data_IF_560366744182
#
_entry.id   IF_560366744182
#
_cell.length_a   1.000
_cell.length_b   1.000
_cell.length_c   1.000
_cell.angle_alpha   90.00
_cell.angle_beta   90.00
_cell.angle_gamma   90.00
#
_symmetry.space_group_name_H-M   'P 1'
#
loop_
_entity.id
_entity.type
_entity.pdbx_description
1 polymer ?
#
# COMPACT_ATOMS: atom_id res chain seq x y z
N UNK A 1 5.23 -29.56 -20.14
CA UNK A 1 4.48 -28.90 -19.72
C UNK A 1 4.95 -27.65 -18.68
N UNK A 2 4.60 -26.84 -19.05
CA UNK A 2 5.35 -25.63 -18.89
C UNK A 2 4.83 -24.55 -17.77
N UNK A 3 4.62 -24.79 -16.71
CA UNK A 3 4.43 -24.15 -15.17
C UNK A 3 4.78 -22.98 -14.99
N UNK A 4 4.60 -21.90 -15.80
CA UNK A 4 4.39 -20.52 -15.15
C UNK A 4 3.85 -20.26 -14.53
N UNK A 5 4.22 -20.31 -13.02
CA UNK A 5 3.17 -19.89 -11.82
C UNK A 5 4.19 -18.11 -11.98
N UNK A 6 2.63 -17.72 -12.37
CA UNK A 6 3.03 -15.93 -12.03
C UNK A 6 3.02 -16.02 -10.59
N UNK A 7 3.49 -14.93 -9.62
CA UNK A 7 4.12 -14.94 -8.60
C UNK A 7 2.87 -14.13 -8.04
N UNK A 8 2.08 -13.80 -8.45
CA UNK A 8 0.70 -13.13 -7.68
C UNK A 8 -0.34 -13.29 -8.43
N UNK A 9 -1.56 -12.64 -7.36
CA UNK A 9 -2.78 -12.92 -8.18
C UNK A 9 -3.24 -12.54 -9.31
N UNK A 10 -3.88 -13.00 -10.02
CA UNK A 10 -4.59 -11.81 -10.86
C UNK A 10 -5.00 -10.25 -10.90
N UNK A 11 -4.26 -9.69 -11.46
CA UNK A 11 -4.52 -8.51 -11.36
C UNK A 11 -6.17 -7.88 -11.81
N UNK A 12 -6.71 -6.89 -11.05
CA UNK A 12 -8.30 -6.70 -11.53
C UNK A 12 -8.31 -6.69 -12.85
N UNK A 13 -9.52 -6.63 -13.66
CA UNK A 13 -9.61 -6.32 -15.67
C UNK A 13 -9.97 -5.06 -15.17
N UNK A 14 -8.79 -4.22 -16.03
CA UNK A 14 -8.74 -2.94 -16.66
C UNK A 14 -9.83 -2.16 -16.28
N UNK A 15 -10.76 -1.56 -15.57
CA UNK A 15 -11.75 -0.69 -14.85
C UNK A 15 -11.56 0.59 -15.51
N UNK A 16 -12.40 1.05 -16.32
CA UNK A 16 -12.86 2.12 -17.26
C UNK A 16 -13.76 3.32 -16.43
N UNK A 17 -13.42 4.14 -16.60
CA UNK A 17 -14.52 5.18 -16.12
C UNK A 17 -14.17 5.89 -14.74
N UNK A 18 -13.50 5.88 -13.95
CA UNK A 18 -13.26 6.62 -12.52
C UNK A 18 -13.01 8.07 -13.32
N UNK A 19 -13.70 8.94 -12.29
CA UNK A 19 -13.37 9.88 -12.41
C UNK A 19 -11.77 10.42 -12.38
N UNK A 20 -11.32 10.09 -11.33
CA UNK A 20 -9.70 9.69 -10.92
C UNK A 20 -8.69 9.63 -12.31
N UNK A 21 -9.50 8.65 -12.83
CA UNK A 21 -8.57 7.96 -13.73
C UNK A 21 -8.67 9.62 -15.02
N UNK A 22 -9.73 9.82 -15.20
CA UNK A 22 -9.86 10.75 -16.51
C UNK A 22 -9.37 12.28 -15.81
N UNK A 23 -9.09 12.04 -15.05
CA UNK A 23 -8.38 13.70 -14.32
C UNK A 23 -6.79 13.70 -14.49
N UNK A 24 -6.39 12.20 -14.28
CA UNK A 24 -4.63 11.73 -14.62
C UNK A 24 -4.55 11.75 -16.20
N UNK A 25 -5.39 11.08 -16.52
CA UNK A 25 -5.19 10.82 -18.49
C UNK A 25 -5.34 12.60 -18.87
N UNK A 26 -6.18 13.44 -18.44
CA UNK A 26 -6.28 14.90 -18.51
C UNK A 26 -4.42 15.59 -18.16
N UNK A 27 -4.26 15.26 -16.80
CA UNK A 27 -2.77 15.51 -16.50
C UNK A 27 -1.83 15.54 -17.44
N UNK A 28 -1.99 13.89 -18.50
CA UNK A 28 -0.99 13.48 -19.12
C UNK A 28 -0.24 11.96 -18.87
N UNK A 29 -0.40 11.43 -17.61
CA UNK A 29 -0.25 10.29 -17.02
C UNK A 29 -0.62 8.95 -17.82
N UNK A 30 0.05 8.28 -17.79
CA UNK A 30 -0.09 6.88 -18.17
C UNK A 30 -0.48 5.41 -17.45
N UNK A 31 -1.10 5.11 -17.72
CA UNK A 31 -2.01 4.35 -16.63
C UNK A 31 -1.70 2.62 -17.35
N UNK A 32 -0.31 2.49 -16.83
CA UNK A 32 0.12 1.01 -17.22
C UNK A 32 -0.25 -0.21 -16.74
N UNK A 33 -0.55 -1.02 -16.60
CA UNK A 33 -0.88 -2.72 -15.65
C UNK A 33 0.05 -2.99 -14.55
N UNK A 34 1.04 -2.43 -15.06
CA UNK A 34 2.51 -3.04 -14.18
C UNK A 34 3.36 -2.06 -13.81
N UNK A 35 3.66 -1.86 -12.18
CA UNK A 35 4.92 -1.33 -12.30
C UNK A 35 4.18 0.45 -12.02
N UNK A 36 3.18 1.01 -11.60
CA UNK A 36 2.74 1.84 -11.47
C UNK A 36 3.43 3.37 -10.41
N UNK A 37 4.64 2.96 -10.17
CA UNK A 37 5.50 4.13 -9.30
C UNK A 37 5.41 5.38 -10.42
N UNK A 38 5.35 5.19 -11.64
CA UNK A 38 5.51 6.34 -12.50
C UNK A 38 4.13 7.25 -12.09
N UNK A 39 3.18 6.16 -12.11
CA UNK A 39 1.02 7.58 -11.57
C UNK A 39 1.17 7.65 -10.57
N UNK A 40 2.28 7.12 -9.54
CA UNK A 40 2.43 7.86 -8.31
C UNK A 40 3.12 9.29 -8.27
N UNK A 41 4.54 8.99 -9.02
CA UNK A 41 5.16 10.44 -8.79
C UNK A 41 4.54 11.21 -10.47
N UNK A 42 3.70 10.74 -10.57
CA UNK A 42 3.11 11.66 -11.48
C UNK A 42 1.99 12.70 -10.78
N UNK A 43 1.11 11.73 -9.89
CA UNK A 43 -0.17 12.33 -8.83
C UNK A 43 1.40 13.31 -8.09
N UNK A 44 2.38 12.94 -7.64
CA UNK A 44 3.01 13.64 -6.81
C UNK A 44 3.81 15.20 -7.19
N UNK A 45 4.04 15.19 -8.45
CA UNK A 45 4.67 16.11 -9.35
C UNK A 45 3.57 17.15 -9.92
N UNK A 46 2.68 17.12 -10.26
CA UNK A 46 1.59 17.49 -10.93
C UNK A 46 0.57 18.11 -9.42
N UNK A 47 0.32 17.74 -8.37
CA UNK A 47 0.32 17.83 -7.15
C UNK A 47 -1.44 17.29 -7.49
N UNK A 48 -1.84 16.13 -8.11
CA UNK A 48 -2.99 16.01 -8.75
C UNK A 48 -4.13 15.90 -7.82
N UNK A 49 -4.97 17.38 -7.84
CA UNK A 49 -6.23 17.33 -6.70
C UNK A 49 -7.23 16.61 -5.96
N UNK A 50 -7.13 16.44 -5.38
CA UNK A 50 -8.26 15.06 -4.57
C UNK A 50 -7.87 14.85 -3.07
N UNK A 51 -8.44 14.20 -2.40
CA UNK A 51 -8.62 14.12 -0.93
C UNK A 51 -8.80 12.62 -0.77
N UNK A 52 -7.82 11.74 -0.02
CA UNK A 52 -8.06 10.40 0.16
C UNK A 52 -9.25 11.24 1.42
N UNK A 53 -10.39 9.66 1.63
CA UNK A 53 -11.16 10.25 2.56
C UNK A 53 -11.15 9.11 3.56
N UNK A 54 -10.99 7.77 2.88
CA UNK A 54 -11.04 6.48 3.43
C UNK A 54 -9.77 5.97 3.37
N UNK A 55 -9.02 4.99 3.85
CA UNK A 55 -8.25 3.71 3.31
C UNK A 55 -8.83 1.92 4.51
N UNK A 56 -9.01 1.78 3.34
CA UNK A 56 -9.28 0.22 3.67
C UNK A 56 -7.77 -0.90 3.44
N UNK A 57 -7.58 -1.47 4.13
CA UNK A 57 -6.41 -2.61 4.50
C UNK A 57 -7.15 -3.80 3.83
N UNK A 58 -6.82 -4.46 2.99
CA UNK A 58 -7.53 -5.60 2.80
C UNK A 58 -6.84 -6.99 2.83
N UNK A 59 -7.26 -8.29 2.85
CA UNK A 59 -6.35 -9.77 2.56
C UNK A 59 -7.54 -10.54 1.68
N UNK A 60 -6.91 -11.07 0.67
CA UNK A 60 -7.46 -11.50 -0.67
C UNK A 60 -7.50 -13.34 -0.11
N UNK A 61 -8.61 -13.46 -0.21
CA UNK A 61 -9.40 -14.88 -0.14
C UNK A 61 -8.66 -16.06 -1.19
N UNK A 62 -6.75 -15.71 -1.31
CA UNK A 62 -6.52 -16.40 -1.93
C UNK A 62 -5.51 -17.28 -1.46
N UNK A 63 -4.53 -17.99 -1.62
CA UNK A 63 -3.60 -19.21 -1.39
C UNK A 63 -2.42 -18.36 -0.52
N UNK A 64 -2.45 -17.36 -1.34
CA UNK A 64 -0.91 -16.41 -0.95
C UNK A 64 -1.39 -15.47 0.10
N UNK A 65 -2.74 -15.08 0.36
CA UNK A 65 -2.88 -14.09 1.17
C UNK A 65 -2.90 -12.86 1.10
N UNK A 66 -2.48 -12.62 0.03
CA UNK A 66 -2.32 -11.50 -0.49
C UNK A 66 -2.59 -9.95 -0.04
N UNK A 67 -2.34 -8.90 0.70
CA UNK A 67 -2.50 -8.20 0.92
C UNK A 67 -2.23 -6.77 0.54
N UNK A 68 -3.32 -5.61 0.45
CA UNK A 68 -3.31 -4.54 0.05
C UNK A 68 -3.50 -3.61 0.57
N UNK A 69 -3.31 -1.89 0.09
CA UNK A 69 -4.71 -0.82 0.23
C UNK A 69 -5.83 -0.48 -1.11
N UNK A 70 -6.73 -0.35 -0.34
CA UNK A 70 -7.87 0.86 -1.30
C UNK A 70 -7.88 2.11 -0.54
N UNK A 71 -7.43 2.77 -1.82
CA UNK A 71 -7.88 4.95 -0.79
C UNK A 71 -9.41 4.73 -1.47
N UNK A 72 -9.77 5.43 -1.13
CA UNK A 72 -11.06 6.40 -1.71
C UNK A 72 -10.61 7.77 -2.26
N UNK A 73 -10.68 8.29 -2.91
CA UNK A 73 -10.29 9.50 -3.23
C UNK A 73 -12.02 10.74 -3.83
N UNK A 74 -11.82 11.29 -3.25
CA UNK A 74 -12.82 12.25 -3.29
C UNK A 74 -11.84 13.78 -4.58
N UNK A 75 -12.40 13.48 -5.81
CA UNK A 75 -11.92 14.29 -6.99
C UNK A 75 -12.59 15.73 -6.52
N UNK A 76 -11.55 16.52 -7.74
CA UNK A 76 -11.74 18.33 -7.74
C UNK A 76 -13.31 18.55 -7.86
N UNK A 77 -13.87 17.53 -9.05
CA UNK A 77 -15.45 17.30 -9.36
C UNK A 77 -16.49 17.06 -8.24
N UNK A 78 -16.04 16.49 -6.98
CA UNK A 78 -16.47 15.89 -6.16
C UNK A 78 -16.91 14.68 -5.84
N UNK A 79 -16.76 13.91 -7.17
CA UNK A 79 -17.23 12.75 -7.12
C UNK A 79 -15.60 11.69 -6.33
N UNK A 80 -16.45 10.25 -5.88
CA UNK A 80 -15.20 9.35 -5.52
C UNK A 80 -14.75 8.74 -6.69
N UNK A 81 -13.40 8.22 -7.06
CA UNK A 81 -12.84 7.00 -7.13
C UNK A 81 -11.94 6.11 -6.15
N UNK A 82 -11.63 4.86 -6.36
CA UNK A 82 -10.93 4.26 -5.83
C UNK A 82 -9.94 3.88 -6.39
N UNK A 83 -8.70 3.75 -5.49
CA UNK A 83 -7.00 3.16 -6.34
C UNK A 83 -7.12 2.32 -4.95
N UNK A 84 -6.83 0.92 -5.44
CA UNK A 84 -5.99 -0.11 -5.10
C UNK A 84 -4.64 -0.18 -5.24
N UNK A 85 -3.76 -0.09 -4.01
CA UNK A 85 -2.26 -0.06 -3.93
C UNK A 85 -1.90 -1.07 -3.85
N UNK A 86 -1.13 -1.83 -4.70
CA UNK A 86 -0.33 -3.21 -4.16
C UNK A 86 1.17 -3.06 -4.10
N UNK A 87 1.82 -4.32 -3.60
CA UNK A 87 3.19 -4.21 -3.33
C UNK A 87 3.87 -5.73 -3.77
N UNK A 88 4.30 -5.66 -5.09
CA UNK A 88 4.43 -7.00 -5.32
C UNK A 88 5.94 -7.37 -5.80
N UNK A 89 6.52 -8.70 -5.70
CA UNK A 89 7.91 -9.27 -6.25
C UNK A 89 7.86 -8.93 -7.68
N UNK A 90 8.96 -8.99 -8.36
CA UNK A 90 9.08 -9.06 -9.90
C UNK A 90 8.20 -10.40 -10.24
N UNK A 91 7.15 -10.21 -11.18
CA UNK A 91 6.13 -10.69 -11.85
C UNK A 91 7.13 -11.29 -13.41
N UNK A 92 7.30 -12.54 -13.15
CA UNK A 92 7.62 -12.89 -14.92
C UNK A 92 7.74 -12.75 -15.93
N UNK A 93 7.99 -11.93 -16.44
CA UNK A 93 7.51 -11.32 -17.69
C UNK A 93 7.87 -12.10 -19.10
N UNK A 94 7.49 -13.45 -19.93
CA UNK A 94 8.14 -13.96 -20.87
C UNK A 94 8.91 -15.20 -20.59
N UNK A 95 9.52 -16.27 -21.50
CA UNK A 95 10.14 -17.04 -21.98
C UNK A 95 11.72 -16.47 -21.01
N UNK A 96 12.23 -15.57 -20.53
CA UNK A 96 13.46 -14.59 -20.14
C UNK A 96 13.08 -15.06 -18.85
N UNK A 97 12.59 -16.15 -18.10
CA UNK A 97 12.73 -16.30 -16.39
C UNK A 97 13.82 -16.98 -15.87
N UNK A 98 14.72 -17.07 -16.89
CA UNK A 98 15.92 -17.76 -16.52
C UNK A 98 17.18 -16.95 -15.53
N UNK A 99 16.70 -15.42 -16.09
CA UNK A 99 17.45 -14.70 -15.46
C UNK A 99 17.19 -13.21 -14.68
N UNK A 100 15.90 -13.27 -14.47
CA UNK A 100 15.09 -12.21 -13.44
C UNK A 100 15.69 -12.66 -11.47
N UNK A 101 17.16 -12.63 -11.43
CA UNK A 101 17.38 -12.91 -10.26
C UNK A 101 17.34 -10.59 -9.33
N UNK A 102 16.66 -10.57 -10.50
CA UNK A 102 16.02 -8.52 -9.05
C UNK A 102 14.77 -9.20 -8.11
N UNK A 103 15.18 -8.99 -6.83
CA UNK A 103 14.49 -8.79 -5.57
C UNK A 103 13.78 -8.02 -5.70
N UNK A 104 13.48 -6.71 -6.95
CA UNK A 104 13.01 -5.60 -6.66
C UNK A 104 11.49 -5.63 -6.48
N UNK A 105 10.95 -5.17 -5.33
CA UNK A 105 9.49 -4.59 -5.34
C UNK A 105 9.09 -3.53 -6.54
N UNK A 106 7.70 -3.84 -6.92
CA UNK A 106 7.26 -3.19 -7.71
C UNK A 106 5.96 -2.57 -7.00
N UNK A 107 5.11 -1.45 -7.24
CA UNK A 107 4.28 -0.60 -6.97
C UNK A 107 3.20 -0.98 -8.31
N UNK A 108 1.64 -1.41 -7.74
CA UNK A 108 0.79 -1.89 -8.78
C UNK A 108 -0.49 -1.13 -8.30
N UNK A 109 -0.83 -0.25 -8.67
CA UNK A 109 -1.91 1.05 -8.39
C UNK A 109 -3.30 0.67 -9.63
N UNK A 110 -4.09 0.40 -9.49
CA UNK A 110 -5.80 0.04 -10.27
C UNK A 110 -6.96 0.82 -9.65
N UNK A 111 -7.11 1.91 -10.79
CA UNK A 111 -8.73 2.82 -10.21
C UNK A 111 -9.22 2.31 -10.82
N UNK A 112 -10.47 2.80 -9.85
CA UNK A 112 -11.73 2.06 -10.31
C UNK A 112 -12.66 2.87 -9.97
N UNK A 113 -13.92 3.26 -10.34
CA UNK A 113 -15.10 4.37 -9.93
C UNK A 113 -15.65 3.91 -8.38
N UNK A 114 -15.64 2.73 -8.33
CA UNK A 114 -16.33 2.08 -7.24
C UNK A 114 -15.37 1.23 -6.25
N UNK A 115 -15.54 1.03 -5.56
CA UNK A 115 -14.78 -0.01 -4.04
C UNK A 115 -15.08 -1.70 -4.77
N UNK A 116 -16.39 -1.67 -5.37
CA UNK A 116 -16.59 -3.54 -5.73
C UNK A 116 -16.04 -3.94 -7.14
N UNK A 117 -15.31 -2.99 -7.78
CA UNK A 117 -14.66 -3.31 -8.53
C UNK A 117 -13.12 -3.64 -8.78
N UNK A 118 -12.85 -3.52 -7.27
CA UNK A 118 -11.63 -3.95 -6.73
C UNK A 118 -11.26 -4.77 -6.33
N UNK A 119 -12.31 -5.22 -5.57
CA UNK A 119 -12.63 -6.44 -4.02
C UNK A 119 -13.35 -7.87 -5.05
N UNK A 120 -12.19 -8.67 -4.93
CA UNK A 120 -12.83 -10.17 -4.99
C UNK A 120 -13.20 -10.89 -3.55
N UNK A 121 -14.23 -10.71 -2.67
CA UNK A 121 -14.65 -11.48 -1.65
C UNK A 121 -13.75 -11.45 -0.29
N UNK A 122 -12.79 -10.55 -0.28
CA UNK A 122 -11.48 -9.72 0.45
C UNK A 122 -11.76 -9.85 1.95
N UNK A 123 -10.91 -10.32 2.89
CA UNK A 123 -11.20 -9.77 4.40
C UNK A 123 -10.99 -8.68 4.36
N UNK A 124 -11.65 -7.82 5.14
CA UNK A 124 -11.26 -5.95 5.94
C UNK A 124 -10.54 -6.80 6.82
N UNK A 125 -9.32 -6.23 7.07
CA UNK A 125 -8.19 -5.90 7.70
C UNK A 125 -8.33 -4.98 9.16
N UNK A 126 -8.48 -4.15 8.29
CA UNK A 126 -8.37 -2.57 8.88
C UNK A 126 -9.29 -1.66 8.27
N UNK A 127 -9.65 -0.90 8.43
CA UNK A 127 -10.43 0.71 7.82
C UNK A 127 -10.23 1.88 9.22
N UNK A 128 -9.85 2.93 8.05
CA UNK A 128 -9.27 4.18 9.08
C UNK A 128 -10.43 5.19 7.63
N UNK A 129 -10.90 6.15 8.40
CA UNK A 129 -11.99 7.29 7.77
C UNK A 129 -11.12 8.11 8.14
N UNK A 130 -10.95 9.47 7.50
CA UNK A 130 -10.07 10.40 7.80
C UNK A 130 -10.65 11.61 7.68
N UNK A 131 -9.67 12.49 8.88
CA UNK A 131 -10.49 14.05 8.37
C UNK A 131 -11.06 14.57 7.20
N UNK A 132 -12.10 14.84 7.15
CA UNK A 132 -12.13 15.66 5.80
C UNK A 132 -11.45 16.57 5.54
N UNK A 133 -11.23 16.69 4.31
CA UNK A 133 -10.21 17.67 3.27
C UNK A 133 -8.82 17.94 3.94
N UNK A 134 -8.13 16.95 4.89
CA UNK A 134 -7.35 16.31 5.27
C UNK A 134 -5.93 16.70 4.50
N UNK A 135 -6.43 14.93 4.35
CA UNK A 135 -5.29 14.35 3.34
C UNK A 135 -5.47 14.52 2.25
N UNK A 136 -4.75 15.34 1.47
CA UNK A 136 -4.35 15.54 -0.01
C UNK A 136 -3.62 14.28 -0.53
N UNK A 137 -4.46 13.86 -1.86
CA UNK A 137 -3.77 12.97 -2.66
C UNK A 137 -2.55 12.57 -2.77
N UNK A 138 -1.82 14.06 -3.00
CA UNK A 138 -0.23 13.82 -3.47
C UNK A 138 0.40 13.55 -2.18
N UNK A 139 -0.02 14.05 -0.73
CA UNK A 139 0.61 13.97 0.35
C UNK A 139 0.38 12.37 0.96
N UNK A 140 -0.54 11.62 0.42
CA UNK A 140 -0.61 10.01 0.80
C UNK A 140 -0.08 9.10 -0.54
N UNK A 141 0.49 9.94 -1.61
CA UNK A 141 1.05 9.31 -2.92
C UNK A 141 2.91 9.90 -2.39
N UNK A 142 2.83 10.62 -1.65
CA UNK A 142 4.51 10.75 -1.24
C UNK A 142 4.50 9.88 -0.03
N UNK A 143 3.39 9.44 0.60
CA UNK A 143 3.97 8.66 1.89
C UNK A 143 3.90 6.88 1.22
N UNK A 144 3.23 7.08 0.44
CA UNK A 144 3.15 5.38 -0.64
C UNK A 144 4.12 5.23 -1.03
N UNK A 145 4.86 5.80 -1.71
CA UNK A 145 6.37 6.60 -2.55
C UNK A 145 7.60 6.49 -1.28
N UNK A 146 7.38 7.37 -0.12
CA UNK A 146 8.70 7.21 1.08
C UNK A 146 8.65 5.80 1.58
N UNK A 147 7.79 5.12 1.96
CA UNK A 147 7.63 3.55 2.39
C UNK A 147 7.99 2.55 1.28
N UNK A 148 7.44 2.79 0.20
CA UNK A 148 7.97 1.90 -1.25
C UNK A 148 9.69 2.21 -0.92
N UNK A 149 10.20 3.38 -1.25
CA UNK A 149 11.89 3.34 -1.68
C UNK A 149 12.64 3.18 -0.09
N UNK A 150 11.80 3.22 1.27
CA UNK A 150 12.74 2.63 2.52
C UNK A 150 13.18 1.50 2.31
N UNK A 151 11.97 0.27 1.28
CA UNK A 151 12.58 -0.63 1.15
C UNK A 151 12.94 -1.46 -0.22
N UNK A 152 13.58 -0.86 -1.13
CA UNK A 152 13.46 -1.32 -2.57
C UNK A 152 13.16 -2.62 -3.31
N UNK A 153 13.99 -3.62 -2.15
CA UNK A 153 13.44 -4.87 -2.16
C UNK A 153 12.17 -5.61 -2.00
N UNK A 154 11.67 -6.49 -2.77
CA UNK A 154 10.51 -7.48 -1.77
C UNK A 154 10.75 -8.80 -1.35
N UNK A 155 11.08 -8.43 -0.02
CA UNK A 155 11.75 -10.00 0.96
C UNK A 155 10.47 -10.60 1.18
N UNK A 156 9.81 -11.66 1.21
CA UNK A 156 8.53 -11.94 1.11
C UNK A 156 8.34 -12.89 2.59
N UNK A 157 9.28 -12.11 3.49
CA UNK A 157 9.04 -12.39 5.16
C UNK A 157 8.89 -10.87 5.79
N UNK A 158 9.97 -10.26 5.07
CA UNK A 158 9.83 -8.56 6.11
C UNK A 158 9.27 -7.77 5.41
N UNK A 159 9.65 -7.11 4.14
CA UNK A 159 9.37 -6.22 3.04
C UNK A 159 8.50 -6.85 1.80
N UNK A 160 7.26 -6.76 2.44
CA UNK A 160 6.33 -7.23 1.08
C UNK A 160 5.58 -6.42 1.41
N UNK A 161 3.95 -7.23 0.89
CA UNK A 161 2.82 -6.44 0.63
C UNK A 161 1.85 -6.01 2.03
N UNK A 162 2.11 -6.77 3.19
CA UNK A 162 1.50 -6.56 4.12
C UNK A 162 2.58 -5.44 5.29
N UNK A 163 3.85 -5.71 4.71
CA UNK A 163 4.74 -4.53 5.67
C UNK A 163 4.38 -3.11 4.72
N UNK A 164 4.37 -2.56 3.20
CA UNK A 164 3.84 -1.39 2.84
C UNK A 164 2.29 -1.03 3.42
N UNK A 165 1.35 -1.80 3.64
CA UNK A 165 -0.02 -1.73 3.72
C UNK A 165 -0.14 -1.67 5.20
N UNK A 166 0.24 -1.70 6.36
CA UNK A 166 0.25 -1.98 7.77
C UNK A 166 1.27 -0.41 7.75
N UNK A 167 2.58 -0.30 7.13
CA UNK A 167 2.68 0.97 7.62
C UNK A 167 2.07 2.69 7.09
N UNK A 168 1.82 2.09 6.08
CA UNK A 168 0.95 3.59 5.47
C UNK A 168 -0.24 3.22 6.38
N UNK A 169 -0.85 2.26 6.72
CA UNK A 169 -1.77 2.80 7.07
C UNK A 169 -1.73 2.80 8.57
N UNK A 170 -0.75 3.21 9.35
CA UNK A 170 0.05 3.51 10.92
C UNK A 170 -0.18 4.95 10.65
N UNK A 171 0.73 5.24 9.56
CA UNK A 171 1.70 7.04 9.13
C UNK A 171 -0.24 7.56 9.14
N UNK A 172 -1.08 7.26 8.54
CA UNK A 172 -1.80 7.94 7.47
C UNK A 172 -2.97 7.97 9.16
N UNK A 173 -3.32 6.99 9.75
CA UNK A 173 -4.04 6.96 11.16
C UNK A 173 -3.56 8.22 11.88
N UNK A 174 -2.32 8.06 12.39
CA UNK A 174 -1.59 8.71 12.77
C UNK A 174 -1.57 10.74 12.60
N UNK A 175 -1.65 10.99 10.98
CA UNK A 175 -1.28 12.10 10.80
C UNK A 175 -3.14 12.78 10.42
N UNK A 176 -3.54 11.77 10.42
CA UNK A 176 -5.11 12.45 9.30
C UNK A 176 -6.26 11.31 10.50
N UNK A 177 -6.21 11.00 11.47
CA UNK A 177 -7.52 11.10 12.33
C UNK A 177 -7.53 11.67 13.56
N UNK A 178 -7.49 12.95 13.72
CA UNK A 178 -7.68 13.82 14.99
C UNK A 178 -8.92 13.93 15.44
N UNK A 179 -9.85 13.66 14.07
CA UNK A 179 -11.22 14.53 14.82
C UNK A 179 -11.90 12.89 15.51
N UNK A 180 -11.26 11.72 15.04
CA UNK A 180 -11.74 10.13 15.51
C UNK A 180 -10.70 9.74 16.61
N UNK A 181 -10.53 9.89 17.50
CA UNK A 181 -9.34 9.42 18.80
C UNK A 181 -9.55 7.69 18.70
N UNK A 182 -11.29 7.28 18.62
CA UNK A 182 -11.43 6.17 19.05
C UNK A 182 -10.93 5.40 17.86
N UNK A 183 -11.90 5.88 17.08
CA UNK A 183 -11.27 4.91 15.28
C UNK A 183 -9.75 4.66 15.15
N UNK A 184 -9.12 5.55 15.52
CA UNK A 184 -7.54 6.18 15.53
C UNK A 184 -6.78 4.74 16.27
N UNK A 185 -7.36 4.59 17.42
CA UNK A 185 -6.55 3.28 18.91
C UNK A 185 -6.97 2.27 17.85
N UNK A 186 -7.96 2.13 17.36
CA UNK A 186 -8.31 0.97 16.90
C UNK A 186 -7.50 0.82 16.07
N UNK A 187 -7.27 1.69 15.00
CA UNK A 187 -6.40 1.35 13.85
C UNK A 187 -5.23 1.02 13.85
N UNK A 188 -4.46 1.30 14.75
CA UNK A 188 -3.24 1.42 15.63
C UNK A 188 -2.83 0.29 15.89
N UNK A 189 -3.82 -0.41 17.12
CA UNK A 189 -3.92 -1.61 17.85
C UNK A 189 -4.20 -2.42 16.81
N UNK A 190 -5.26 -2.67 15.77
CA UNK A 190 -4.80 -3.51 14.61
C UNK A 190 -3.40 -3.79 14.08
N UNK A 191 -2.79 -2.80 13.79
CA UNK A 191 -1.59 -2.72 13.08
C UNK A 191 -0.45 -3.15 13.40
N UNK A 192 -0.76 -3.27 15.55
CA UNK A 192 0.20 -3.74 16.14
C UNK A 192 0.13 -4.96 16.15
N UNK A 193 -1.45 -5.46 16.29
CA UNK A 193 -1.60 -6.63 16.51
C UNK A 193 -1.17 -7.94 15.50
N UNK A 194 -1.37 -7.23 13.99
CA UNK A 194 -0.83 -7.37 12.89
C UNK A 194 0.93 -7.93 12.68
N UNK A 195 1.52 -6.95 13.26
CA UNK A 195 2.96 -6.75 13.43
C UNK A 195 3.72 -8.13 14.47
N UNK A 196 3.04 -7.55 15.47
CA UNK A 196 3.48 -9.25 16.48
C UNK A 196 3.37 -10.74 15.92
N UNK A 197 1.77 -10.77 15.57
CA UNK A 197 1.41 -11.63 14.68
C UNK A 197 2.79 -12.56 13.65
N UNK A 198 2.50 -11.77 12.67
CA UNK A 198 3.82 -12.01 12.18
C UNK A 198 5.12 -11.88 12.30
N UNK A 199 5.64 -11.21 13.26
CA UNK A 199 7.08 -11.10 14.13
C UNK A 199 6.99 -12.85 14.78
N UNK A 200 5.96 -13.07 15.18
CA UNK A 200 6.18 -14.60 15.75
C UNK A 200 6.01 -15.40 15.08
N UNK A 201 5.29 -15.45 13.99
CA UNK A 201 5.49 -16.22 13.13
C UNK A 201 6.68 -16.56 12.43
N UNK A 202 7.33 -15.73 12.09
CA UNK A 202 9.35 -15.36 11.31
C UNK A 202 9.84 -15.96 12.63
N UNK A 203 9.28 -15.99 13.93
CA UNK A 203 10.92 -16.19 14.94
C UNK A 203 10.47 -17.74 15.98
N UNK A 204 8.87 -18.73 15.11
CA UNK A 204 8.86 -19.59 16.03
C UNK A 204 9.71 -20.76 15.44
N UNK A 205 10.78 -21.18 16.21
CA UNK A 205 11.78 -22.28 16.11
C UNK A 205 13.09 -22.60 16.74
N UNK A 206 13.63 -21.58 17.37
CA UNK A 206 15.00 -22.01 18.32
C UNK A 206 14.95 -21.15 19.47
N UNK A 207 16.66 -21.94 20.67
CA UNK A 207 16.30 -21.06 21.91
C UNK A 207 17.01 -19.55 21.93
N UNK A 208 16.86 -18.69 20.80
CA UNK A 208 16.89 -17.58 20.77
C UNK A 208 16.14 -16.52 20.43
N UNK A 209 14.65 -17.01 20.34
CA UNK A 209 13.33 -16.64 19.68
C UNK A 209 13.27 -15.35 20.11
N UNK A 210 13.24 -15.19 21.57
CA UNK A 210 12.77 -13.73 22.08
C UNK A 210 13.85 -12.92 21.64
N UNK A 211 15.32 -12.85 21.23
CA UNK A 211 15.97 -11.88 21.16
C UNK A 211 15.82 -11.66 19.94
N UNK A 212 15.35 -12.74 18.90
CA UNK A 212 15.31 -12.37 17.67
C UNK A 212 14.34 -11.31 17.42
N UNK A 213 12.93 -11.97 17.65
CA UNK A 213 11.85 -10.97 17.96
C UNK A 213 11.81 -9.72 18.72
N UNK A 214 12.63 -9.19 19.73
CA UNK A 214 13.01 -7.65 20.13
C UNK A 214 13.95 -7.02 18.95
N UNK A 215 14.52 -7.97 18.25
CA UNK A 215 15.56 -7.09 17.09
C UNK A 215 14.71 -6.91 16.16
N UNK A 216 13.93 -7.57 15.72
CA UNK A 216 12.70 -7.26 14.39
C UNK A 216 12.08 -6.45 14.90
N UNK A 217 11.33 -6.34 16.24
CA UNK A 217 10.21 -5.24 16.57
C UNK A 217 11.11 -3.59 16.74
N UNK A 218 11.98 -3.91 17.66
CA UNK A 218 13.12 -2.36 16.93
C UNK A 218 13.22 -2.26 16.12
N UNK A 219 13.62 -3.50 15.22
CA UNK A 219 13.62 -2.84 13.32
C UNK A 219 12.78 -2.23 12.59
N UNK A 220 11.42 -2.78 12.87
CA UNK A 220 10.39 -1.74 12.10
C UNK A 220 10.16 -0.66 12.84
N UNK A 221 9.96 -0.32 14.45
CA UNK A 221 9.99 0.54 15.04
C UNK A 221 10.67 1.80 14.29
N UNK A 222 11.85 1.62 14.15
CA UNK A 222 13.12 2.58 13.84
C UNK A 222 12.79 2.96 12.65
N UNK A 223 12.52 1.89 11.34
CA UNK A 223 12.13 2.15 10.18
C UNK A 223 10.78 3.25 10.33
N UNK A 224 9.61 2.54 11.01
CA UNK A 224 8.17 3.52 10.97
C UNK A 224 8.34 5.00 11.88
N UNK A 225 9.73 5.42 12.28
CA UNK A 225 9.93 6.21 13.52
C UNK A 225 10.73 7.46 11.63
N UNK A 226 11.57 6.42 11.05
CA UNK A 226 12.01 7.69 10.12
C UNK A 226 11.10 8.03 9.00
N UNK A 227 10.23 6.88 8.15
CA UNK A 227 9.41 7.17 7.77
C UNK A 227 8.47 8.56 7.78
N UNK A 228 7.85 8.50 9.23
CA UNK A 228 7.45 9.48 10.12
C UNK A 228 7.88 10.78 9.85
N UNK A 229 9.03 10.82 10.16
CA UNK A 229 9.97 11.97 9.68
C UNK A 229 10.21 12.47 8.41
N UNK A 230 10.28 11.86 7.87
CA UNK A 230 10.51 11.93 6.08
C UNK A 230 9.26 12.45 5.65
N UNK A 231 7.90 11.73 5.82
CA UNK A 231 6.62 12.32 5.80
C UNK A 231 6.48 13.93 5.94
N UNK A 232 6.47 13.67 7.74
CA UNK A 232 6.10 15.20 8.08
C UNK A 232 7.05 15.84 7.47
N UNK A 233 8.26 16.17 7.58
CA UNK A 233 8.98 17.25 6.37
C UNK A 233 8.95 17.18 5.08
N UNK A 234 8.30 16.19 4.39
CA UNK A 234 7.31 16.51 3.30
C UNK A 234 6.71 16.95 2.97
N UNK A 235 5.88 17.15 3.95
CA UNK A 235 4.26 17.92 4.24
C UNK A 235 4.99 19.50 4.05
N UNK A 236 5.65 20.01 4.62
CA UNK A 236 5.99 21.57 4.68
C UNK A 236 7.00 21.78 4.24
N UNK A 237 7.50 21.30 2.75
CA UNK A 237 8.48 21.02 1.65
C UNK A 237 7.33 21.49 0.10
#
# INVERSE_FOLDING_TARGET
MSNSRSRGPPLPSLVQGSSLQAQLQREGAQIWRNNNRPLIEHIINHATPGYVTKVVWLQEKSIIEHEYLLMCVKTNDGRLSWMRIERMGELPIGSASSNALTDQAQLVVTLAPSRENLVCDDRVLVEADLDTNAARLSDVAKLVLIVHNEEPQYHLQWHNCWWLARVVMQVISETYMHGNKKQRKKVISRCDSSHNKHVLAMSAGGPFAGIGQMATIIHFRNRKKRIMTNFTQSLYS
#
